data_IF_771711300397
#
_entry.id   IF_771711300397
#
_cell.length_a   1.000
_cell.length_b   1.000
_cell.length_c   1.000
_cell.angle_alpha   90.00
_cell.angle_beta   90.00
_cell.angle_gamma   90.00
#
_symmetry.space_group_name_H-M   'P 1'
#
loop_
_entity.id
_entity.type
_entity.pdbx_description
1 polymer ?
#
# COMPACT_ATOMS: atom_id res chain seq x y z
N UNK A 1 -38.40 -2.71 16.22
CA UNK A 1 -37.51 -2.43 15.15
C UNK A 1 -37.19 -0.98 14.71
N UNK A 2 -38.23 0.31 14.79
CA UNK A 2 -37.63 1.44 13.96
C UNK A 2 -37.14 2.16 14.95
N UNK A 3 -37.94 2.32 16.51
CA UNK A 3 -37.68 2.80 17.63
C UNK A 3 -36.54 2.17 17.90
N UNK A 4 -36.07 1.09 17.83
CA UNK A 4 -34.56 0.67 18.27
C UNK A 4 -33.72 1.06 17.56
N UNK A 5 -33.71 1.72 16.33
CA UNK A 5 -32.83 1.84 15.28
C UNK A 5 -32.31 3.23 15.58
N UNK A 6 -33.52 4.15 15.62
CA UNK A 6 -33.67 5.84 15.80
C UNK A 6 -32.64 5.61 17.55
N UNK A 7 -32.94 4.83 18.32
CA UNK A 7 -32.38 5.05 19.68
C UNK A 7 -30.68 5.09 19.82
N UNK A 8 -29.99 4.04 18.46
CA UNK A 8 -29.34 3.64 18.52
C UNK A 8 -28.21 4.00 17.49
N UNK A 9 -28.86 5.02 16.70
CA UNK A 9 -28.36 5.98 15.84
C UNK A 9 -28.01 7.05 17.00
N UNK A 10 -29.11 7.61 17.64
CA UNK A 10 -28.66 8.74 18.55
C UNK A 10 -27.41 8.31 19.76
N UNK A 11 -27.67 7.14 19.97
CA UNK A 11 -26.81 6.46 21.36
C UNK A 11 -24.99 6.67 19.86
N UNK A 12 -25.03 6.26 19.44
CA UNK A 12 -23.60 6.84 18.02
C UNK A 12 -23.31 8.17 18.26
N UNK A 13 -24.54 9.26 18.03
CA UNK A 13 -24.37 10.08 17.58
C UNK A 13 -24.33 11.04 19.07
N UNK A 14 -24.45 11.26 20.36
CA UNK A 14 -24.50 10.98 21.34
C UNK A 14 -23.19 10.59 21.97
N UNK A 15 -22.49 9.86 21.87
CA UNK A 15 -21.51 9.31 22.00
C UNK A 15 -19.76 9.91 21.25
N UNK A 16 -20.14 10.37 20.03
CA UNK A 16 -19.39 11.12 19.30
C UNK A 16 -19.23 12.39 19.46
N UNK A 17 -20.13 13.07 19.97
CA UNK A 17 -20.40 14.53 20.41
C UNK A 17 -19.19 14.42 21.67
N UNK A 18 -19.00 13.38 22.28
CA UNK A 18 -18.04 13.59 23.65
C UNK A 18 -16.03 13.80 22.86
N UNK A 19 -16.15 13.50 21.74
CA UNK A 19 -14.70 13.65 21.21
C UNK A 19 -14.87 14.14 19.69
N UNK A 20 -15.79 14.90 19.45
CA UNK A 20 -15.57 15.90 18.07
C UNK A 20 -15.11 17.21 18.09
N UNK A 21 -13.69 17.36 19.22
CA UNK A 21 -12.39 18.28 19.08
C UNK A 21 -11.74 17.60 18.69
N UNK A 22 -11.07 18.59 17.45
CA UNK A 22 -9.67 17.49 16.45
C UNK A 22 -9.99 16.16 16.05
N UNK A 23 -11.04 16.07 15.69
CA UNK A 23 -11.43 14.77 15.38
C UNK A 23 -11.30 14.00 13.55
N UNK A 24 -11.03 13.30 13.24
CA UNK A 24 -11.08 13.24 11.51
C UNK A 24 -11.59 12.02 11.76
N UNK A 25 -12.17 11.29 10.74
CA UNK A 25 -13.02 10.16 10.25
C UNK A 25 -11.86 9.74 9.19
N UNK A 26 -11.64 8.61 9.43
CA UNK A 26 -11.06 7.37 8.68
C UNK A 26 -12.25 6.86 7.92
N UNK A 27 -12.05 7.26 6.58
CA UNK A 27 -12.96 6.73 5.75
C UNK A 27 -12.03 6.21 4.54
N UNK A 28 -12.82 4.70 4.35
CA UNK A 28 -11.51 3.76 3.19
C UNK A 28 -12.74 3.36 2.04
N UNK A 29 -13.52 4.16 1.90
CA UNK A 29 -14.77 3.96 1.01
C UNK A 29 -15.70 2.70 1.06
N UNK A 30 -15.95 2.07 2.23
CA UNK A 30 -16.42 0.95 2.61
C UNK A 30 -17.38 1.17 3.25
N UNK A 31 -18.88 0.31 3.29
CA UNK A 31 -20.17 0.61 4.00
C UNK A 31 -20.02 0.86 5.45
N UNK A 32 -19.18 0.53 5.84
CA UNK A 32 -18.97 0.34 7.95
C UNK A 32 -18.40 1.62 7.87
N UNK A 33 -17.54 2.44 7.07
CA UNK A 33 -16.69 3.38 7.01
C UNK A 33 -17.87 4.40 6.87
N UNK A 34 -18.66 4.60 5.99
CA UNK A 34 -19.59 5.55 5.41
C UNK A 34 -21.02 5.56 5.95
N UNK A 35 -21.01 5.00 6.91
CA UNK A 35 -21.98 4.87 8.18
C UNK A 35 -21.03 5.74 9.17
N UNK A 36 -20.21 5.40 9.72
CA UNK A 36 -19.03 5.95 10.44
C UNK A 36 -18.95 7.70 9.92
N UNK A 37 -18.81 7.91 8.99
CA UNK A 37 -18.90 8.77 8.34
C UNK A 37 -20.14 9.91 8.24
N UNK A 38 -21.26 9.76 7.90
CA UNK A 38 -23.22 9.80 8.06
C UNK A 38 -22.73 10.38 9.66
N UNK A 39 -22.28 9.58 10.40
CA UNK A 39 -23.22 9.73 11.91
C UNK A 39 -21.78 11.11 12.79
N UNK A 40 -20.53 11.15 11.76
CA UNK A 40 -19.75 12.12 12.24
C UNK A 40 -20.06 13.57 11.84
N UNK A 41 -20.40 13.39 10.50
CA UNK A 41 -21.18 14.90 9.98
C UNK A 41 -22.19 15.22 10.68
N UNK A 42 -23.35 14.53 10.98
CA UNK A 42 -24.35 15.15 11.84
C UNK A 42 -23.69 15.81 13.62
N UNK A 43 -22.80 15.57 13.98
CA UNK A 43 -21.58 16.19 15.09
C UNK A 43 -20.83 17.10 14.81
N UNK A 44 -20.67 17.73 13.35
CA UNK A 44 -19.56 18.78 12.91
C UNK A 44 -18.50 17.86 13.01
N UNK A 45 -18.09 16.94 12.82
CA UNK A 45 -17.17 16.21 12.44
C UNK A 45 -16.82 16.15 11.18
N UNK A 46 -16.21 17.14 10.01
CA UNK A 46 -16.42 17.05 8.90
C UNK A 46 -14.44 17.12 8.20
N UNK A 47 -13.67 17.04 9.04
CA UNK A 47 -12.38 16.24 8.48
C UNK A 47 -11.98 15.14 8.23
N UNK A 48 -12.32 14.34 6.96
CA UNK A 48 -12.03 13.46 6.70
C UNK A 48 -11.00 12.60 6.02
N UNK A 49 -10.21 11.91 6.01
CA UNK A 49 -8.65 10.95 5.41
C UNK A 49 -9.29 9.83 4.97
N UNK A 50 -8.83 9.86 3.84
CA UNK A 50 -8.59 8.50 3.32
C UNK A 50 -7.22 8.05 2.98
N UNK A 51 -7.16 6.86 3.23
CA UNK A 51 -5.64 6.56 2.46
C UNK A 51 -5.48 5.73 1.41
N UNK A 52 -4.73 6.42 0.58
CA UNK A 52 -4.70 5.89 -0.94
C UNK A 52 -3.17 5.61 -0.51
N UNK A 53 -4.08 3.81 -0.97
CA UNK A 53 -2.54 2.55 -0.59
C UNK A 53 -1.97 2.61 -2.23
N UNK A 54 -2.16 3.33 -2.78
CA UNK A 54 -1.65 2.99 -4.47
C UNK A 54 -2.33 1.88 -5.47
N UNK A 55 -3.11 0.88 -4.59
CA UNK A 55 -3.60 -0.49 -4.98
C UNK A 55 -5.26 -0.32 -5.30
N UNK A 56 -5.99 1.27 -5.17
CA UNK A 56 -7.15 0.64 -4.32
C UNK A 56 -7.97 0.62 -6.13
N UNK A 57 -9.11 0.09 -6.10
CA UNK A 57 -9.55 0.06 -7.53
C UNK A 57 -10.13 1.73 -7.63
N UNK A 58 -10.54 2.00 -9.07
CA UNK A 58 -10.68 3.23 -9.97
C UNK A 58 -12.39 3.47 -9.41
N UNK A 59 -13.06 2.28 -9.44
CA UNK A 59 -14.32 2.65 -8.99
C UNK A 59 -14.50 2.62 -7.19
N UNK A 60 -13.41 2.61 -6.77
CA UNK A 60 -13.10 3.02 -4.94
C UNK A 60 -12.74 4.55 -4.86
N UNK A 61 -11.85 5.22 -6.19
CA UNK A 61 -11.63 6.64 -6.16
C UNK A 61 -12.41 7.32 -6.57
N UNK A 62 -13.25 6.91 -7.62
CA UNK A 62 -14.77 7.63 -8.21
C UNK A 62 -15.46 7.65 -7.17
N UNK A 63 -16.00 6.98 -6.66
CA UNK A 63 -16.99 6.70 -5.36
C UNK A 63 -16.47 7.67 -4.30
N UNK A 64 -14.98 8.18 -3.92
CA UNK A 64 -14.63 8.64 -2.47
C UNK A 64 -15.12 10.32 -3.48
N UNK A 65 -14.76 10.65 -4.57
CA UNK A 65 -15.34 11.94 -5.17
C UNK A 65 -16.99 12.26 -5.10
N UNK A 66 -17.75 11.02 -5.47
CA UNK A 66 -18.87 11.03 -5.21
C UNK A 66 -19.29 11.73 -3.74
N UNK A 67 -18.82 10.69 -2.76
CA UNK A 67 -18.87 11.41 -1.00
C UNK A 67 -18.48 12.77 -0.75
N UNK A 68 -17.44 13.17 -1.60
CA UNK A 68 -17.24 14.24 -0.78
C UNK A 68 -18.09 15.60 -2.02
N UNK A 69 -19.15 14.98 -2.80
CA UNK A 69 -19.61 16.22 -3.82
C UNK A 69 -21.14 15.69 -2.94
N UNK A 70 -21.34 14.30 -2.44
CA UNK A 70 -22.63 14.55 -1.56
C UNK A 70 -22.97 14.89 -0.54
N UNK A 71 -21.84 15.11 0.64
CA UNK A 71 -21.75 15.81 1.83
C UNK A 71 -20.83 17.34 1.68
N UNK A 72 -20.66 17.60 0.38
CA UNK A 72 -20.11 18.80 0.23
C UNK A 72 -18.82 19.24 1.32
N UNK A 73 -17.96 17.75 1.25
CA UNK A 73 -16.81 17.77 2.06
C UNK A 73 -15.38 17.44 1.38
N UNK A 74 -14.57 18.22 1.52
CA UNK A 74 -13.27 17.82 1.34
C UNK A 74 -12.30 16.29 2.07
N UNK A 75 -12.18 15.33 1.23
CA UNK A 75 -11.26 14.10 1.57
C UNK A 75 -9.78 14.16 1.52
N UNK A 76 -9.60 14.29 2.34
CA UNK A 76 -7.69 14.55 2.21
C UNK A 76 -7.16 13.28 1.86
N UNK A 77 -6.94 13.05 1.00
CA UNK A 77 -5.91 11.75 0.51
C UNK A 77 -4.52 11.52 1.22
N UNK A 78 -4.42 10.50 1.70
CA UNK A 78 -2.75 10.89 2.29
C UNK A 78 -2.06 9.09 1.53
N UNK A 79 -0.57 9.34 1.62
CA UNK A 79 -0.22 8.23 0.92
C UNK A 79 1.43 7.93 0.96
N UNK A 80 1.81 6.80 1.25
CA UNK A 80 3.56 6.34 1.27
C UNK A 80 4.15 7.24 0.24
N UNK A 81 5.40 7.40 0.36
CA UNK A 81 6.43 8.17 -0.56
C UNK A 81 6.99 7.11 -2.07
N UNK A 82 6.06 5.85 -1.47
CA UNK A 82 6.83 4.73 -2.84
C UNK A 82 5.52 4.11 -3.00
N UNK A 83 5.24 3.75 -4.31
CA UNK A 83 4.06 3.07 -4.58
C UNK A 83 4.48 1.51 -4.57
N UNK A 84 3.16 1.16 -4.27
CA UNK A 84 3.06 -0.49 -3.59
C UNK A 84 3.84 -0.96 -3.96
N UNK A 85 3.38 -1.64 -5.79
CA UNK A 85 4.33 -2.39 -6.42
C UNK A 85 5.89 -2.41 -6.89
N UNK A 86 6.37 -1.03 -6.42
CA UNK A 86 7.50 -0.76 -6.26
C UNK A 86 8.28 -1.22 -5.19
N UNK A 87 7.57 -1.22 -4.11
CA UNK A 87 8.06 -1.80 -2.58
C UNK A 87 7.85 -3.22 -2.37
N UNK A 88 7.18 -3.54 -3.04
CA UNK A 88 7.27 -5.24 -3.64
C UNK A 88 7.97 -5.91 -4.18
N UNK A 89 8.85 -4.63 -5.14
CA UNK A 89 9.80 -5.50 -5.74
C UNK A 89 10.76 -5.82 -4.87
N UNK A 90 11.08 -4.61 -4.04
CA UNK A 90 12.50 -4.40 -2.90
C UNK A 90 11.99 -5.72 -1.84
N UNK A 91 11.04 -5.74 -1.47
CA UNK A 91 11.07 -6.34 -0.03
C UNK A 91 10.06 -7.58 -0.25
N UNK A 92 9.52 -7.74 -1.30
CA UNK A 92 8.56 -9.04 -1.58
C UNK A 92 6.65 -8.79 -1.50
N UNK A 93 6.26 -9.76 -1.98
CA UNK A 93 4.70 -9.38 -1.55
C UNK A 93 4.07 -9.77 0.15
N UNK A 94 3.32 -8.63 0.30
CA UNK A 94 2.50 -8.80 1.87
C UNK A 94 1.91 -10.13 1.81
N UNK A 95 1.82 -10.93 2.73
CA UNK A 95 1.02 -11.49 3.33
C UNK A 95 -0.11 -11.77 4.74
N UNK A 96 -0.57 -12.69 4.51
CA UNK A 96 -1.91 -12.74 6.02
C UNK A 96 -1.28 -12.24 7.52
N UNK A 97 0.52 -12.73 7.17
CA UNK A 97 1.13 -12.82 8.62
C UNK A 97 1.81 -11.28 8.83
N UNK A 98 2.19 -11.60 7.23
CA UNK A 98 3.55 -10.67 7.81
C UNK A 98 2.68 -8.63 7.72
N UNK A 99 2.08 -8.16 6.80
CA UNK A 99 0.75 -7.21 6.77
C UNK A 99 1.25 -6.03 6.31
N UNK A 100 2.91 -6.08 6.02
CA UNK A 100 3.79 -4.56 6.58
C UNK A 100 3.13 -4.07 5.40
N UNK A 101 2.36 -3.83 4.55
CA UNK A 101 1.54 -2.97 3.75
C UNK A 101 0.81 -1.98 4.19
N UNK A 102 -0.06 -2.73 5.38
CA UNK A 102 -0.54 -1.84 6.44
C UNK A 102 -0.27 -0.87 7.41
N UNK A 103 1.43 -1.03 7.77
CA UNK A 103 2.39 -0.12 8.14
C UNK A 103 2.84 1.21 7.33
N UNK A 104 3.15 0.60 6.25
CA UNK A 104 3.11 1.84 4.77
C UNK A 104 2.46 2.72 4.31
N UNK A 105 1.30 1.90 3.83
CA UNK A 105 0.23 2.63 3.67
C UNK A 105 -1.14 3.30 4.26
N UNK A 106 -1.22 3.01 5.23
CA UNK A 106 -2.09 3.05 6.77
C UNK A 106 -1.89 3.70 7.37
N UNK A 107 -1.03 3.40 8.13
CA UNK A 107 -0.40 3.27 9.71
C UNK A 107 0.88 4.79 9.67
N UNK A 108 1.54 4.75 8.61
CA UNK A 108 2.19 5.62 8.57
C UNK A 108 1.82 7.01 8.16
N UNK A 109 1.22 7.31 6.76
CA UNK A 109 0.73 8.59 6.57
C UNK A 109 -0.30 9.17 7.56
N UNK A 110 -1.40 8.33 7.77
CA UNK A 110 -2.51 8.97 8.93
C UNK A 110 -1.34 9.48 10.19
N UNK A 111 -0.51 8.68 10.80
CA UNK A 111 0.22 9.59 11.48
C UNK A 111 1.15 10.49 11.34
N UNK A 112 1.29 10.95 10.37
CA UNK A 112 2.00 11.80 9.55
C UNK A 112 0.72 13.04 9.51
N UNK A 113 -0.35 12.47 9.22
CA UNK A 113 -1.24 13.70 8.83
C UNK A 113 -1.99 13.91 10.26
N UNK A 114 -2.13 12.99 11.26
CA UNK A 114 -2.68 13.96 12.44
C UNK A 114 -1.60 14.52 13.46
N UNK A 115 -0.33 14.91 12.99
CA UNK A 115 0.49 15.03 13.44
C UNK A 115 0.57 16.72 12.89
N UNK A 116 0.74 17.17 11.69
CA UNK A 116 0.61 17.91 10.92
C UNK A 116 -0.92 18.86 11.07
N UNK A 117 -2.17 18.05 10.67
CA UNK A 117 -3.35 18.34 11.53
C UNK A 117 -4.18 18.99 12.73
N UNK A 118 -2.63 18.39 13.61
CA UNK A 118 -3.10 18.35 15.05
C UNK A 118 -4.44 17.44 15.36
N UNK A 119 -4.60 16.28 14.89
CA UNK A 119 -5.81 15.79 14.97
C UNK A 119 -5.73 14.57 16.07
N UNK A 120 -6.30 14.67 17.09
CA UNK A 120 -6.54 13.91 18.48
C UNK A 120 -7.29 12.58 18.51
N UNK A 121 -8.17 12.27 17.67
CA UNK A 121 -9.25 11.40 17.71
C UNK A 121 -9.13 10.70 16.21
N UNK A 122 -9.77 9.43 16.14
CA UNK A 122 -9.69 9.22 14.54
C UNK A 122 -10.86 8.06 14.60
N UNK A 123 -12.02 8.50 14.24
CA UNK A 123 -13.58 8.30 13.53
C UNK A 123 -13.07 6.60 13.02
N UNK A 124 -13.44 5.70 13.20
CA UNK A 124 -13.50 4.54 12.48
C UNK A 124 -14.53 3.88 12.36
N UNK A 125 -15.02 3.05 10.86
CA UNK A 125 -16.19 1.69 10.96
C UNK A 125 -15.97 0.61 11.40
N UNK A 126 -14.91 0.46 12.89
CA UNK A 126 -15.11 -0.71 13.16
C UNK A 126 -16.07 -1.44 13.85
N UNK A 127 -16.61 -2.34 13.70
CA UNK A 127 -17.41 -3.24 13.91
C UNK A 127 -16.99 -4.79 14.64
N UNK A 128 -17.63 -5.15 16.25
CA UNK A 128 -17.13 -6.08 16.87
C UNK A 128 -17.42 -7.17 16.40
N UNK A 129 -17.92 -7.90 15.55
CA UNK A 129 -18.92 -8.93 15.19
C UNK A 129 -18.05 -9.23 13.65
N UNK A 130 -17.23 -8.67 13.11
CA UNK A 130 -16.45 -8.78 12.10
C UNK A 130 -15.16 -9.91 12.13
N UNK A 131 -14.77 -10.10 13.35
CA UNK A 131 -13.65 -11.02 13.68
C UNK A 131 -13.67 -10.81 15.02
N UNK A 132 -13.46 -12.64 15.43
CA UNK A 132 -13.45 -13.09 16.90
C UNK A 132 -12.57 -12.43 17.87
N UNK A 133 -11.48 -12.44 17.18
CA UNK A 133 -10.03 -11.46 17.83
C UNK A 133 -10.61 -9.73 18.11
N UNK A 134 -11.91 -9.11 17.89
CA UNK A 134 -12.16 -8.09 18.03
C UNK A 134 -13.03 -7.90 18.80
N UNK A 135 -13.84 -9.21 19.86
CA UNK A 135 -14.29 -8.98 21.17
C UNK A 135 -14.29 -7.98 22.38
N UNK A 136 -12.54 -7.80 22.19
CA UNK A 136 -11.94 -7.01 23.50
C UNK A 136 -11.86 -5.62 22.91
N UNK A 137 -12.37 -4.99 21.99
CA UNK A 137 -11.96 -3.88 21.23
C UNK A 137 -12.89 -2.90 22.33
N UNK A 138 -12.56 -1.87 22.40
CA UNK A 138 -14.08 -0.61 23.01
C UNK A 138 -14.36 0.57 22.14
N UNK A 139 -15.48 1.24 22.36
CA UNK A 139 -15.82 2.13 21.69
C UNK A 139 -14.70 3.60 21.66
N UNK A 140 -14.21 3.75 22.62
CA UNK A 140 -12.93 4.61 22.89
C UNK A 140 -11.61 3.63 23.33
N UNK A 141 -10.56 3.89 21.69
CA UNK A 141 -9.62 2.60 22.39
C UNK A 141 -8.39 3.51 21.90
N UNK A 142 -7.22 3.13 22.21
CA UNK A 142 -5.73 3.75 21.74
C UNK A 142 -5.18 2.85 20.80
N UNK A 143 -5.06 3.56 19.31
CA UNK A 143 -4.32 2.63 18.04
C UNK A 143 -2.95 2.06 18.16
N UNK A 144 -3.14 0.98 18.87
CA UNK A 144 -1.31 0.15 18.78
C UNK A 144 -0.14 0.62 18.22
N UNK A 145 -0.73 1.28 16.97
CA UNK A 145 0.75 1.22 15.73
C UNK A 145 0.38 3.41 15.94
N UNK A 146 -0.02 4.00 16.11
CA UNK A 146 0.13 5.65 15.88
C UNK A 146 -0.14 6.15 17.01
N UNK A 147 -0.54 5.76 18.46
CA UNK A 147 -0.88 6.57 19.45
C UNK A 147 -1.44 7.77 19.82
N UNK A 148 -2.93 7.50 18.67
CA UNK A 148 -4.07 8.31 18.64
C UNK A 148 -5.32 7.88 18.84
N UNK A 149 -6.25 7.90 19.66
CA UNK A 149 -7.55 7.70 20.30
C UNK A 149 -8.28 7.56 19.03
N UNK A 150 -8.90 6.29 19.15
CA UNK A 150 -9.97 5.35 17.68
C UNK A 150 -11.12 5.33 18.36
N UNK A 151 -11.54 6.21 18.08
CA UNK A 151 -13.50 6.32 18.10
C UNK A 151 -14.11 5.55 17.64
N UNK A 152 -15.12 4.65 17.84
CA UNK A 152 -15.63 3.31 17.32
C UNK A 152 -16.96 3.34 17.35
N UNK A 153 -17.64 4.31 17.00
CA UNK A 153 -19.65 4.73 16.97
C UNK A 153 -20.48 3.26 16.84
N UNK A 154 -19.61 2.55 15.98
CA UNK A 154 -20.81 1.70 15.08
C UNK A 154 -20.01 0.26 15.98
N UNK A 155 -19.40 0.16 16.61
CA UNK A 155 -19.12 -0.77 17.62
C UNK A 155 -19.51 -2.07 17.56
N UNK A 156 -21.37 -1.79 18.05
CA UNK A 156 -22.27 -2.42 18.40
C UNK A 156 -23.59 -2.52 17.23
N UNK A 157 -22.72 -2.23 16.58
CA UNK A 157 -23.70 -2.41 15.26
C UNK A 157 -23.48 -3.41 14.51
N UNK A 158 -24.32 -4.65 13.97
CA UNK A 158 -24.49 -5.65 12.86
C UNK A 158 -24.34 -5.04 11.67
N UNK A 159 -24.04 -6.13 10.55
CA UNK A 159 -24.09 -5.98 9.66
C UNK A 159 -25.39 -5.49 8.55
N UNK A 160 -26.33 -6.56 9.20
CA UNK A 160 -27.85 -5.86 8.74
C UNK A 160 -28.11 -4.33 8.99
N UNK A 161 -28.12 -3.96 10.25
CA UNK A 161 -28.10 -2.63 10.80
C UNK A 161 -27.82 -1.46 9.68
N UNK A 162 -26.14 -1.76 9.50
CA UNK A 162 -25.73 -1.25 8.89
C UNK A 162 -26.26 -0.53 7.49
N UNK A 163 -26.50 -1.95 6.64
CA UNK A 163 -27.15 -1.61 5.53
C UNK A 163 -28.76 -1.20 5.26
N UNK A 164 -29.59 -1.63 6.49
CA UNK A 164 -30.73 -0.48 6.99
C UNK A 164 -30.28 0.93 7.39
N UNK A 165 -29.45 1.26 7.84
CA UNK A 165 -29.22 2.56 7.71
C UNK A 165 -29.23 3.27 6.75
N UNK A 166 -28.06 2.47 5.75
CA UNK A 166 -27.50 3.19 4.54
C UNK A 166 -28.57 3.20 3.51
N UNK A 167 -29.40 2.44 3.52
CA UNK A 167 -30.66 2.17 2.71
C UNK A 167 -32.16 3.59 2.75
N UNK A 168 -31.92 3.45 4.43
CA UNK A 168 -32.73 4.43 5.00
C UNK A 168 -32.72 5.52 4.90
N UNK A 169 -31.69 6.28 5.05
CA UNK A 169 -30.37 7.87 4.94
C UNK A 169 -30.23 7.54 3.62
N UNK A 170 -30.27 7.06 2.45
CA UNK A 170 -29.99 7.05 0.71
C UNK A 170 -28.50 7.62 0.61
N UNK A 171 -27.92 6.75 1.48
CA UNK A 171 -26.28 7.01 1.47
C UNK A 171 -25.75 6.49 0.19
N UNK A 172 -24.65 7.28 -0.46
CA UNK A 172 -23.99 6.77 -1.85
C UNK A 172 -23.11 5.54 -1.44
N UNK A 173 -23.33 4.30 -2.02
CA UNK A 173 -22.66 2.98 -1.96
C UNK A 173 -21.78 2.84 -3.03
N UNK A 174 -20.32 2.15 -2.26
CA UNK A 174 -19.21 2.29 -3.10
C UNK A 174 -19.92 0.71 -4.53
N UNK A 175 -19.87 0.77 -5.49
CA UNK A 175 -20.47 0.12 -7.07
C UNK A 175 -19.94 -1.14 -6.66
N UNK A 176 -18.64 -1.48 -5.73
CA UNK A 176 -17.89 -2.63 -5.88
C UNK A 176 -19.07 -3.66 -5.30
N UNK A 177 -19.72 -3.02 -4.11
CA UNK A 177 -21.06 -3.83 -3.39
C UNK A 177 -21.72 -4.59 -4.49
N UNK A 178 -22.24 -4.10 -5.48
CA UNK A 178 -23.33 -4.48 -6.64
C UNK A 178 -22.38 -5.45 -7.54
N UNK A 179 -21.10 -6.07 -7.39
CA UNK A 179 -20.10 -6.73 -7.96
C UNK A 179 -20.11 -7.85 -7.47
N UNK A 180 -20.69 -7.88 -5.61
CA UNK A 180 -20.70 -8.97 -4.74
C UNK A 180 -19.59 -8.98 -4.05
N UNK A 181 -19.14 -7.88 -3.46
CA UNK A 181 -17.86 -7.60 -2.86
C UNK A 181 -18.68 -7.74 -1.13
N UNK A 182 -17.97 -8.60 -0.33
CA UNK A 182 -18.75 -8.19 0.70
C UNK A 182 -18.20 -6.94 1.50
N UNK A 183 -16.43 -6.83 1.40
CA UNK A 183 -15.58 -5.78 1.76
C UNK A 183 -14.69 -5.47 0.83
N UNK A 184 -14.67 -4.02 0.91
CA UNK A 184 -14.01 -3.32 -0.20
C UNK A 184 -12.58 -2.84 0.61
N UNK A 185 -11.83 -2.67 -0.34
CA UNK A 185 -10.42 -2.62 -0.11
C UNK A 185 -9.56 -2.87 -1.09
N UNK A 186 -8.02 -2.10 -0.95
CA UNK A 186 -7.19 -2.56 -2.03
C UNK A 186 -7.26 -3.95 -2.67
N UNK A 187 -6.92 -3.99 -4.06
CA UNK A 187 -7.21 -4.85 -4.96
C UNK A 187 -6.20 -6.43 -4.62
N UNK A 188 -5.42 -6.26 -4.53
CA UNK A 188 -4.48 -7.35 -4.44
C UNK A 188 -4.24 -7.61 -2.62
N UNK A 189 -5.65 -7.26 -1.79
CA UNK A 189 -5.29 -7.86 -0.63
C UNK A 189 -5.22 -9.49 -0.46
N UNK A 190 -4.07 -9.58 0.41
CA UNK A 190 -4.24 -11.22 0.86
C UNK A 190 -5.44 -11.85 1.68
N UNK A 191 -6.24 -10.82 2.43
CA UNK A 191 -7.23 -11.15 2.72
C UNK A 191 -8.08 -11.16 2.14
N UNK A 192 -8.46 -11.25 0.44
CA UNK A 192 -9.51 -11.05 -0.48
C UNK A 192 -10.11 -12.89 0.13
N UNK A 193 -10.95 -13.33 -0.25
CA UNK A 193 -12.07 -14.49 0.23
C UNK A 193 -11.58 -15.68 -1.64
N UNK A 194 -12.19 -16.58 -1.74
CA UNK A 194 -12.08 -17.33 -2.92
C UNK A 194 -13.02 -15.99 -4.07
N UNK A 195 -14.26 -15.81 -3.82
CA UNK A 195 -15.35 -15.22 -4.18
C UNK A 195 -14.73 -13.83 -4.16
N UNK A 196 -13.98 -13.28 -3.68
CA UNK A 196 -13.44 -12.03 -4.27
C UNK A 196 -12.59 -11.51 -5.39
N UNK A 197 -12.03 -13.03 -5.19
CA UNK A 197 -10.83 -13.35 -6.65
C UNK A 197 -11.59 -13.70 -7.67
N UNK A 198 -12.69 -14.68 -7.75
CA UNK A 198 -13.15 -14.65 -8.76
C UNK A 198 -13.85 -13.60 -9.43
N UNK A 199 -14.46 -12.58 -8.61
CA UNK A 199 -14.83 -11.30 -8.84
C UNK A 199 -14.03 -10.10 -9.61
N UNK A 200 -12.76 -10.68 -9.36
CA UNK A 200 -11.43 -10.05 -9.90
C UNK A 200 -11.04 -10.11 -11.02
N UNK A 201 -10.99 -11.63 -11.67
CA UNK A 201 -10.88 -12.09 -12.45
C UNK A 201 -11.88 -11.92 -13.88
N UNK A 202 -13.09 -12.19 -13.77
CA UNK A 202 -14.12 -12.15 -14.19
C UNK A 202 -14.21 -10.45 -14.94
N UNK A 203 -13.82 -9.52 -13.44
CA UNK A 203 -14.84 -8.02 -13.88
C UNK A 203 -13.17 -7.17 -13.92
N UNK A 204 -12.12 -7.36 -13.60
CA UNK A 204 -11.23 -6.81 -13.51
C UNK A 204 -9.22 -8.05 -13.96
N UNK A 205 -9.84 -8.57 -14.89
CA UNK A 205 -8.70 -9.40 -15.53
C UNK A 205 -7.36 -8.73 -15.93
N UNK A 206 -7.13 -7.22 -16.33
CA UNK A 206 -5.90 -6.70 -16.20
C UNK A 206 -5.50 -6.86 -14.61
N UNK A 207 -5.97 -6.90 -13.74
CA UNK A 207 -5.48 -6.53 -12.42
C UNK A 207 -5.09 -7.92 -12.08
N UNK A 208 -6.05 -9.11 -12.33
CA UNK A 208 -5.73 -10.26 -11.75
C UNK A 208 -4.61 -10.69 -12.70
N UNK A 209 -4.45 -10.72 -13.92
CA UNK A 209 -3.26 -11.59 -14.88
C UNK A 209 -2.06 -10.61 -14.45
N UNK A 210 -1.90 -9.12 -14.21
CA UNK A 210 -0.49 -8.41 -13.77
C UNK A 210 -0.50 -8.82 -12.14
N UNK A 211 -1.19 -9.28 -11.19
CA UNK A 211 -0.50 -9.94 -9.94
C UNK A 211 -0.20 -10.61 -10.38
N UNK A 212 -0.88 -11.90 -11.12
CA UNK A 212 -0.23 -13.23 -11.38
C UNK A 212 0.77 -13.20 -11.85
N UNK A 213 1.57 -12.52 -12.58
CA UNK A 213 2.35 -12.24 -13.21
C UNK A 213 3.95 -11.52 -11.94
N UNK A 214 2.98 -10.49 -11.47
CA UNK A 214 4.32 -9.93 -10.70
C UNK A 214 4.78 -11.05 -9.42
N UNK A 215 3.13 -12.00 -8.77
CA UNK A 215 3.83 -13.48 -8.08
C UNK A 215 4.37 -14.26 -8.59
N UNK A 216 4.76 -14.26 -9.93
CA UNK A 216 5.27 -15.45 -10.87
C UNK A 216 6.78 -14.63 -10.91
N UNK A 217 7.11 -14.08 -10.95
CA UNK A 217 8.23 -13.08 -10.93
C UNK A 217 9.00 -13.06 -9.36
N UNK A 218 8.51 -12.58 -8.22
CA UNK A 218 8.19 -11.98 -7.22
C UNK A 218 8.87 -14.01 -6.55
N UNK A 219 8.08 -14.95 -6.57
CA UNK A 219 8.27 -16.24 -6.74
C UNK A 219 8.99 -17.40 -6.90
N UNK A 220 9.52 -17.11 -8.47
CA UNK A 220 10.33 -17.69 -9.03
C UNK A 220 11.92 -17.72 -8.24
N UNK A 221 12.26 -16.20 -7.68
CA UNK A 221 13.39 -16.18 -7.13
C UNK A 221 13.42 -16.51 -5.68
N UNK A 222 12.20 -17.09 -4.93
CA UNK A 222 12.48 -16.79 -3.53
C UNK A 222 13.28 -18.51 -3.23
N UNK A 223 14.41 -18.47 -3.61
CA UNK A 223 15.03 -19.77 -3.42
C UNK A 223 15.02 -20.12 -1.44
N UNK A 224 14.19 -21.14 -1.05
CA UNK A 224 14.23 -22.11 0.29
C UNK A 224 12.76 -21.84 1.12
N UNK A 225 11.98 -21.42 -0.35
CA UNK A 225 10.52 -21.65 0.29
C UNK A 225 9.91 -23.28 0.15
N UNK A 226 10.29 -23.71 -0.50
CA UNK A 226 10.22 -25.45 -0.58
C UNK A 226 8.68 -25.35 -1.68
N UNK A 227 8.75 -24.25 -2.42
CA UNK A 227 7.36 -24.08 -3.31
C UNK A 227 8.15 -25.00 -4.56
N UNK A 228 7.53 -26.16 -4.96
CA UNK A 228 7.52 -27.25 -6.05
C UNK A 228 6.90 -26.67 -7.07
N UNK A 229 5.72 -26.03 -7.52
CA UNK A 229 5.06 -25.54 -8.32
C UNK A 229 4.31 -24.77 -8.22
N UNK A 230 5.63 -23.46 -8.68
CA UNK A 230 4.72 -21.94 -8.70
C UNK A 230 3.37 -21.57 -9.12
N UNK A 231 3.36 -21.93 -10.09
CA UNK A 231 1.55 -22.19 -10.68
C UNK A 231 0.32 -22.33 -9.76
N UNK A 232 0.45 -23.99 -9.24
CA UNK A 232 -0.13 -24.63 -8.41
C UNK A 232 -0.10 -23.28 -7.15
N UNK A 233 1.01 -22.63 -6.57
CA UNK A 233 1.00 -22.22 -5.20
C UNK A 233 0.39 -20.37 -5.68
N UNK A 234 0.42 -20.23 -7.06
CA UNK A 234 -0.18 -18.84 -7.00
C UNK A 234 -1.69 -18.94 -7.52
N UNK A 235 -2.51 -20.14 -8.24
CA UNK A 235 -3.68 -20.33 -8.37
C UNK A 235 -4.90 -20.61 -7.32
N UNK A 236 -3.85 -21.56 -6.50
CA UNK A 236 -4.53 -22.00 -5.35
C UNK A 236 -4.38 -20.77 -4.29
N UNK A 237 -4.05 -19.88 -4.42
CA UNK A 237 -3.75 -18.71 -3.84
C UNK A 237 -3.22 -18.89 -2.10
N UNK A 238 -1.76 -19.47 -2.49
CA UNK A 238 -1.29 -20.31 -0.77
C UNK A 238 -0.18 -19.34 -0.98
N UNK A 239 -0.01 -18.43 -1.63
CA UNK A 239 0.81 -16.90 -1.55
C UNK A 239 0.36 -16.12 -0.30
N UNK A 240 -0.75 -16.60 0.04
CA UNK A 240 -1.59 -15.49 1.01
C UNK A 240 -1.25 -15.37 1.98
N UNK A 241 -0.91 -16.95 2.95
CA UNK A 241 -0.40 -17.70 3.55
C UNK A 241 0.89 -17.81 4.15
N UNK A 242 1.86 -17.69 3.20
CA UNK A 242 3.28 -17.57 2.90
C UNK A 242 3.83 -16.69 4.04
N UNK A 243 4.96 -17.40 4.91
CA UNK A 243 5.60 -16.52 5.95
C UNK A 243 7.16 -17.09 5.29
N UNK A 244 8.01 -16.67 4.61
CA UNK A 244 9.47 -16.67 4.31
C UNK A 244 10.18 -16.66 5.65
N UNK A 245 10.99 -17.01 5.46
CA UNK A 245 12.19 -17.74 6.74
C UNK A 245 12.99 -16.01 6.77
N UNK A 246 13.16 -15.43 8.12
CA UNK A 246 14.20 -14.43 8.49
C UNK A 246 15.71 -14.98 8.32
N UNK A 247 16.23 -14.73 7.48
CA UNK A 247 17.74 -14.73 7.17
C UNK A 247 18.05 -13.02 7.94
N UNK A 248 19.03 -13.47 8.76
CA UNK A 248 19.56 -11.94 9.59
C UNK A 248 21.23 -11.75 9.34
N UNK A 249 21.73 -11.69 8.15
CA UNK A 249 22.92 -11.84 7.92
C UNK A 249 22.98 -10.19 8.52
N UNK A 250 24.15 -9.82 8.78
CA UNK A 250 24.70 -8.13 9.10
C UNK A 250 25.67 -8.20 8.39
N UNK A 251 25.63 -7.48 7.24
CA UNK A 251 27.23 -7.51 6.38
C UNK A 251 28.07 -6.04 7.20
N UNK A 252 29.21 -6.15 7.15
CA UNK A 252 30.00 -5.68 8.19
C UNK A 252 29.92 -6.17 9.69
N UNK A 253 31.01 -5.50 10.39
CA UNK A 253 31.54 -5.54 11.64
C UNK A 253 31.28 -4.62 12.91
N UNK A 254 30.66 -4.63 14.04
CA UNK A 254 30.62 -4.17 14.47
C UNK A 254 31.14 -4.55 16.42
N UNK A 255 32.46 -3.62 16.55
CA UNK A 255 33.03 -3.84 17.86
C UNK A 255 32.78 -3.19 18.61
N UNK A 256 32.29 -3.09 20.03
CA UNK A 256 32.38 -2.31 20.90
C UNK A 256 33.02 -2.44 22.52
N UNK A 257 34.32 -1.60 22.30
CA UNK A 257 35.30 -1.75 23.45
C UNK A 257 34.54 -0.75 24.57
N UNK A 258 35.83 -0.76 25.82
CA UNK A 258 35.18 -0.17 26.93
C UNK A 258 35.21 1.99 27.00
N UNK A 259 35.87 2.16 25.69
CA UNK A 259 35.82 3.32 25.72
C UNK A 259 35.70 3.82 23.80
N UNK A 260 35.53 2.72 23.12
CA UNK A 260 35.63 2.98 21.40
C UNK A 260 34.27 1.91 20.88
N UNK A 261 33.51 2.65 19.87
CA UNK A 261 32.60 1.85 18.85
C UNK A 261 33.19 1.69 17.30
N UNK A 262 33.91 0.92 17.10
CA UNK A 262 34.00 0.60 15.25
C UNK A 262 32.65 0.38 15.22
N UNK A 263 32.54 0.80 13.84
CA UNK A 263 31.38 0.44 13.00
C UNK A 263 31.83 -0.23 11.20
N UNK A 264 32.39 -1.26 11.24
CA UNK A 264 33.32 -1.52 9.89
C UNK A 264 32.38 -2.00 8.85
N UNK A 265 32.49 -1.09 7.70
CA UNK A 265 31.67 -1.57 6.51
C UNK A 265 32.11 -2.05 5.03
N UNK A 266 31.86 -1.85 4.44
CA UNK A 266 32.37 -2.65 3.25
C UNK A 266 32.49 -1.93 1.81
N UNK A 267 32.10 -0.55 1.68
CA UNK A 267 32.67 0.25 0.99
C UNK A 267 32.02 1.60 1.11
N UNK A 268 32.04 3.15 0.66
CA UNK A 268 31.65 3.64 0.72
C UNK A 268 30.30 4.51 1.13
N UNK A 269 29.64 3.69 0.11
CA UNK A 269 28.12 3.96 -0.37
C UNK A 269 27.44 2.97 1.39
N UNK A 270 27.76 2.26 1.66
CA UNK A 270 27.41 2.31 2.85
C UNK A 270 27.71 3.02 4.51
N UNK A 271 29.00 3.95 4.37
CA UNK A 271 29.52 4.38 5.04
C UNK A 271 28.55 5.89 4.83
N UNK A 272 28.05 6.31 3.53
CA UNK A 272 26.67 7.31 3.52
C UNK A 272 25.73 6.98 4.24
N UNK A 273 25.40 5.65 3.84
CA UNK A 273 24.11 5.36 4.44
C UNK A 273 23.99 5.68 5.96
N UNK A 274 25.12 5.09 6.77
CA UNK A 274 25.06 4.84 7.91
C UNK A 274 25.08 6.26 8.94
N UNK A 275 26.19 7.06 7.90
CA UNK A 275 26.34 8.72 8.68
C UNK A 275 25.09 9.48 8.27
N UNK A 276 24.00 9.28 7.35
CA UNK A 276 22.59 9.98 7.15
C UNK A 276 21.81 9.39 8.64
N UNK A 277 22.45 8.91 9.28
CA UNK A 277 21.50 8.40 10.55
C UNK A 277 22.48 8.20 12.17
N UNK A 278 23.34 8.45 12.22
CA UNK A 278 24.93 8.00 12.94
C UNK A 278 24.70 9.17 14.27
N UNK A 279 24.22 10.24 13.84
CA UNK A 279 23.85 11.36 15.09
C UNK A 279 22.25 11.04 15.63
N UNK A 280 21.91 10.14 15.26
CA UNK A 280 20.59 9.01 16.16
C UNK A 280 22.05 8.38 17.43
N UNK A 281 22.72 8.29 17.41
CA UNK A 281 23.67 7.64 18.86
C UNK A 281 24.83 8.29 19.06
N UNK A 282 25.38 9.29 18.19
CA UNK A 282 26.35 10.29 18.31
C UNK A 282 26.83 11.25 17.25
N UNK A 283 26.79 12.55 17.60
CA UNK A 283 26.88 13.50 17.02
C UNK A 283 28.75 13.54 16.88
N UNK A 284 29.48 13.54 17.76
CA UNK A 284 30.60 12.86 18.30
C UNK A 284 31.12 11.57 17.29
N UNK A 285 31.61 11.68 16.07
CA UNK A 285 31.91 10.39 15.00
C UNK A 285 33.36 10.37 14.12
N UNK A 286 33.83 9.81 13.88
CA UNK A 286 35.34 9.98 12.77
C UNK A 286 34.88 8.99 11.82
N UNK A 287 35.56 9.43 10.50
CA UNK A 287 34.94 8.33 9.59
C UNK A 287 36.85 8.55 9.52
N UNK A 288 37.21 7.28 9.61
CA UNK A 288 38.65 6.52 9.31
C UNK A 288 38.56 4.93 7.97
N UNK A 289 38.68 5.31 6.65
CA UNK A 289 38.58 4.53 5.70
C UNK A 289 37.39 3.98 5.67
N UNK A 290 37.03 2.86 5.78
CA UNK A 290 35.36 2.07 5.77
C UNK A 290 34.74 2.14 6.98
N UNK A 291 35.57 2.72 8.21
CA UNK A 291 35.14 2.53 9.61
C UNK A 291 34.38 3.73 10.10
N UNK A 292 33.31 3.99 10.77
CA UNK A 292 33.03 4.60 11.82
C UNK A 292 33.13 4.40 12.90
N UNK A 293 34.15 5.53 13.67
CA UNK A 293 34.54 5.33 15.07
C UNK A 293 34.11 6.41 16.28
N UNK A 294 33.21 6.11 16.93
CA UNK A 294 32.57 6.72 18.43
C UNK A 294 33.48 6.44 19.37
N UNK A 295 33.99 7.45 20.02
CA UNK A 295 34.56 7.49 21.03
C UNK A 295 33.91 7.46 22.53
N UNK A 296 33.07 6.51 22.62
CA UNK A 296 32.64 6.37 23.72
C UNK A 296 31.91 4.60 23.50
N UNK A 297 31.70 4.03 24.91
CA UNK A 297 30.84 2.60 24.55
C UNK A 297 29.35 3.22 24.28
N UNK A 298 29.23 2.06 23.25
CA UNK A 298 27.71 2.24 22.88
C UNK A 298 27.13 0.64 22.92
N UNK A 299 25.74 0.81 23.30
CA UNK A 299 24.55 -0.53 23.16
C UNK A 299 24.78 -1.01 22.09
N UNK A 300 25.15 -2.13 21.89
CA UNK A 300 25.48 -2.73 20.47
C UNK A 300 24.31 -3.38 19.54
N UNK A 301 23.46 -3.58 20.70
CA UNK A 301 22.25 -3.80 20.02
C UNK A 301 21.72 -2.97 19.17
N UNK A 302 21.78 -1.33 19.94
CA UNK A 302 21.18 -0.22 18.96
C UNK A 302 22.14 0.25 17.91
N UNK A 303 23.03 -0.02 18.17
CA UNK A 303 23.89 0.45 16.90
C UNK A 303 23.86 -0.81 15.68
N UNK A 304 23.82 -2.37 16.17
CA UNK A 304 22.57 -3.37 14.86
C UNK A 304 21.78 -2.57 14.65
N UNK A 305 20.78 -2.64 15.10
CA UNK A 305 19.37 -1.66 14.50
C UNK A 305 19.57 -0.73 13.70
N UNK A 306 20.64 0.28 14.54
CA UNK A 306 20.83 1.60 13.39
C UNK A 306 21.15 1.34 11.98
N UNK A 307 22.41 0.19 12.18
CA UNK A 307 23.25 -0.29 10.93
C UNK A 307 22.31 -1.01 10.14
N UNK A 308 21.78 -2.04 10.33
CA UNK A 308 20.33 -2.78 9.72
C UNK A 308 19.40 -1.95 9.41
N UNK A 309 19.12 -1.13 9.72
CA UNK A 309 17.69 0.42 9.18
C UNK A 309 18.27 1.09 7.84
N UNK A 310 19.73 1.90 8.44
CA UNK A 310 20.56 2.61 7.27
C UNK A 310 20.76 1.82 6.19
N UNK A 311 21.61 0.75 6.31
CA UNK A 311 21.94 -0.22 5.32
C UNK A 311 20.72 -0.91 4.53
N UNK A 312 19.61 -1.54 5.39
CA UNK A 312 18.53 -1.69 4.36
C UNK A 312 17.22 -0.82 3.81
N UNK A 313 17.56 0.48 4.19
CA UNK A 313 16.67 1.37 3.33
C UNK A 313 16.54 1.26 2.63
N UNK A 314 14.75 1.27 1.92
CA UNK A 314 14.12 0.54 0.60
C UNK A 314 13.11 2.41 0.42
N UNK A 315 13.65 3.25 0.88
CA UNK A 315 12.42 4.42 1.12
C UNK A 315 10.92 4.50 1.14
N UNK A 316 10.23 3.45 1.83
CA UNK A 316 9.11 3.04 2.11
C UNK A 316 8.69 4.02 3.23
N UNK A 317 9.24 4.94 3.90
CA UNK A 317 8.70 6.17 4.81
C UNK A 317 7.99 5.63 6.26
N UNK A 318 8.09 4.56 6.27
CA UNK A 318 7.11 3.82 7.56
C UNK A 318 7.77 4.35 8.87
N UNK A 319 8.91 4.92 8.72
CA UNK A 319 9.30 5.33 10.43
C UNK A 319 9.68 6.95 10.70
N UNK A 320 9.06 7.60 9.11
CA UNK A 320 8.65 8.93 9.45
C UNK A 320 7.63 9.35 9.91
N UNK A 321 6.61 8.31 10.01
CA UNK A 321 5.78 8.40 11.42
C UNK A 321 6.17 8.74 12.62
N UNK A 322 7.56 8.29 13.28
CA UNK A 322 7.49 8.38 14.50
C UNK A 322 8.59 9.18 15.05
N UNK A 323 8.98 10.32 14.31
CA UNK A 323 9.88 11.55 14.01
C UNK A 323 10.02 12.09 13.19
N UNK A 324 10.20 13.60 13.54
CA UNK A 324 9.54 14.74 12.69
C UNK A 324 11.19 14.88 11.96
N UNK A 325 12.11 14.72 12.61
CA UNK A 325 13.74 14.71 12.16
C UNK A 325 13.78 13.89 11.08
N UNK A 326 12.97 12.64 11.06
CA UNK A 326 13.27 11.41 9.86
C UNK A 326 12.83 11.86 8.60
N UNK A 327 13.35 11.75 7.27
CA UNK A 327 12.51 11.59 5.98
C UNK A 327 13.43 10.74 5.01
N UNK A 328 12.91 10.58 3.83
CA UNK A 328 13.52 10.10 3.17
C UNK A 328 13.93 10.72 1.88
N UNK A 329 15.41 10.97 1.75
CA UNK A 329 16.07 11.15 0.61
C UNK A 329 16.50 10.31 -0.70
N UNK A 330 16.53 9.99 -1.41
CA UNK A 330 17.26 9.46 -2.78
C UNK A 330 16.71 7.83 -2.13
N UNK A 331 15.77 6.91 -1.91
CA UNK A 331 15.60 6.12 -1.13
C UNK A 331 16.36 5.56 0.02
N UNK A 332 16.96 6.67 0.91
CA UNK A 332 17.56 6.32 1.83
C UNK A 332 17.04 7.30 2.97
N UNK A 333 17.21 6.39 4.38
CA UNK A 333 16.67 7.42 5.85
C UNK A 333 17.73 8.74 5.65
N UNK A 334 17.00 9.83 6.23
CA UNK A 334 17.67 10.83 6.73
C UNK A 334 17.24 11.10 7.91
N UNK A 335 18.35 11.81 8.89
CA UNK A 335 17.85 12.44 10.30
C UNK A 335 18.84 13.88 9.88
N UNK A 336 17.53 14.92 10.73
CA UNK A 336 18.09 16.13 10.58
C UNK A 336 18.30 16.29 12.16
N UNK A 337 19.88 16.59 12.02
CA UNK A 337 20.68 16.84 13.36
C UNK A 337 20.22 17.60 14.21
N UNK A 338 19.48 18.72 13.21
CA UNK A 338 18.94 20.06 14.64
C UNK A 338 18.33 20.11 15.03
N UNK A 339 17.09 19.03 14.68
CA UNK A 339 15.85 18.50 15.33
C UNK A 339 15.92 17.34 15.96
N UNK A 340 16.35 16.30 15.89
CA UNK A 340 16.53 15.78 16.58
C UNK A 340 17.63 15.76 18.09
N UNK A 341 16.15 14.90 18.89
CA UNK A 341 17.10 14.84 20.50
C UNK A 341 17.38 13.82 21.04
N UNK A 342 17.99 12.83 20.06
CA UNK A 342 18.41 11.16 20.40
C UNK A 342 17.40 10.56 21.18
N UNK A 343 16.15 10.67 21.55
CA UNK A 343 15.45 9.72 22.40
C UNK A 343 15.31 8.39 22.12
N UNK A 344 16.08 8.39 20.87
CA UNK A 344 16.37 6.79 20.23
C UNK A 344 14.82 5.39 20.42
N UNK A 345 13.86 6.72 20.58
CA UNK A 345 12.31 5.81 19.92
C UNK A 345 12.18 4.59 18.55
N UNK A 346 13.23 5.85 17.43
CA UNK A 346 13.04 5.37 16.35
C UNK A 346 14.20 3.76 15.90
N UNK A 347 14.96 3.39 16.96
CA UNK A 347 15.63 2.17 16.77
C UNK A 347 15.03 1.56 18.61
N UNK A 348 14.03 1.70 18.76
CA UNK A 348 13.49 0.88 19.70
C UNK A 348 11.88 -0.50 19.61
N UNK A 349 12.48 -1.73 19.92
CA UNK A 349 11.94 -3.27 19.08
C UNK A 349 10.33 -2.78 19.61
N UNK A 350 9.96 -2.10 20.58
CA UNK A 350 8.66 -2.18 21.37
C UNK A 350 7.04 -1.63 20.59
N UNK A 351 7.67 -0.50 19.90
CA UNK A 351 6.56 -0.17 19.33
C UNK A 351 6.78 -0.18 17.66
N UNK A 352 5.61 -0.71 16.85
CA UNK A 352 5.56 -1.42 15.76
C UNK A 352 7.34 -1.81 14.77
N UNK A 353 7.57 -2.59 15.99
CA UNK A 353 8.83 -3.27 15.88
C UNK A 353 9.73 -2.06 15.05
N UNK A 354 9.79 -1.39 15.48
CA UNK A 354 11.32 0.04 15.39
C UNK A 354 10.40 0.34 14.22
N UNK A 355 9.29 0.26 13.40
CA UNK A 355 9.09 0.82 12.47
C UNK A 355 9.87 0.72 11.18
N UNK A 356 10.57 -0.36 10.59
CA UNK A 356 11.40 -0.91 9.64
C UNK A 356 11.36 -1.64 9.46
N UNK A 357 10.08 -1.84 8.03
CA UNK A 357 9.72 -2.75 7.03
C UNK A 357 10.67 -4.40 6.86
N UNK A 358 11.60 -3.57 6.71
CA UNK A 358 12.98 -4.42 6.14
C UNK A 358 13.58 -5.07 6.87
N UNK A 359 14.13 -4.40 8.02
CA UNK A 359 14.54 -5.33 9.09
C UNK A 359 13.63 -6.53 9.70
N UNK A 360 12.43 -6.20 9.66
CA UNK A 360 11.15 -7.03 10.21
C UNK A 360 10.82 -8.17 9.40
N UNK A 361 10.86 -7.41 7.52
CA UNK A 361 10.15 -8.37 7.33
C UNK A 361 11.23 -8.63 5.29
N UNK A 362 11.75 -8.26 4.85
CA UNK A 362 12.31 -8.06 4.15
C UNK A 362 13.76 -9.39 4.30
N UNK A 363 13.23 -10.32 2.93
CA UNK A 363 14.00 -11.68 2.74
C UNK A 363 15.79 -11.64 2.62
N UNK A 364 15.86 -10.38 2.01
CA UNK A 364 17.31 -10.22 1.53
C UNK A 364 17.71 -8.93 2.84
N UNK A 365 18.69 -9.13 3.72
CA UNK A 365 19.08 -7.94 4.62
C UNK A 365 20.70 -7.77 3.88
N UNK A 366 20.64 -6.44 2.99
CA UNK A 366 21.80 -6.01 1.79
C UNK A 366 22.23 -6.95 1.34
N UNK A 367 21.96 -7.36 -0.01
CA UNK A 367 21.92 -7.99 -1.35
C UNK A 367 21.48 -6.43 -2.54
N UNK A 368 22.06 -5.66 -2.25
CA UNK A 368 22.06 -4.68 -3.57
C UNK A 368 21.66 -4.83 -4.52
N UNK A 369 22.57 -6.05 -4.71
CA UNK A 369 22.39 -6.97 -5.80
C UNK A 369 21.64 -8.20 -6.19
N UNK A 370 21.18 -8.86 -5.85
CA UNK A 370 20.19 -9.68 -6.36
C UNK A 370 18.87 -9.41 -6.64
N UNK A 371 18.18 -8.10 -6.51
CA UNK A 371 17.47 -6.96 -7.53
C UNK A 371 18.29 -6.44 -8.63
N UNK A 372 20.09 -6.19 -8.88
CA UNK A 372 20.91 -5.69 -9.94
C UNK A 372 20.39 -6.86 -11.07
N UNK A 373 20.98 -7.82 -10.27
CA UNK A 373 20.56 -8.87 -11.50
C UNK A 373 18.95 -9.03 -11.76
N UNK A 374 18.03 -8.14 -11.41
CA UNK A 374 16.66 -8.10 -11.51
C UNK A 374 16.76 -6.32 -12.62
N UNK A 375 17.78 -6.30 -13.53
CA UNK A 375 17.61 -5.91 -14.73
C UNK A 375 16.17 -6.77 -15.33
N UNK A 376 15.21 -6.22 -14.56
CA UNK A 376 14.00 -5.91 -15.79
C UNK A 376 14.45 -4.81 -17.27
N UNK A 377 14.44 -5.78 -17.68
CA UNK A 377 13.97 -5.10 -19.83
C UNK A 377 13.09 -3.60 -19.39
N UNK A 378 13.26 -2.68 -19.58
CA UNK A 378 12.30 -1.81 -19.36
C UNK A 378 10.72 -1.72 -20.12
N UNK A 379 10.50 -2.89 -19.94
CA UNK A 379 8.97 -3.19 -19.94
C UNK A 379 7.71 -3.43 -19.48
N UNK A 380 7.91 -3.69 -18.26
CA UNK A 380 6.97 -3.53 -17.39
C UNK A 380 7.22 -2.32 -16.16
N UNK A 381 8.01 -1.62 -16.58
CA UNK A 381 7.77 -0.19 -15.49
C UNK A 381 5.87 -0.03 -16.28
N UNK A 382 5.14 -0.36 -15.02
CA UNK A 382 3.90 0.61 -14.86
C UNK A 382 4.57 2.23 -15.15
N UNK A 383 4.56 2.73 -16.19
CA UNK A 383 4.70 4.21 -16.37
C UNK A 383 3.82 4.56 -15.80
N UNK A 384 3.51 5.66 -14.85
CA UNK A 384 2.62 6.12 -14.45
C UNK A 384 1.36 6.57 -15.74
N UNK A 385 0.52 6.13 -15.68
CA UNK A 385 -0.79 6.85 -16.43
C UNK A 385 -0.33 8.31 -16.15
N UNK A 386 0.03 8.84 -17.47
CA UNK A 386 -0.05 10.29 -16.85
C UNK A 386 -1.30 10.71 -16.81
N UNK A 387 -1.66 11.59 -16.02
CA UNK A 387 -2.90 11.94 -15.73
C UNK A 387 -3.96 12.96 -16.81
N UNK A 388 -3.00 12.64 -18.23
CA UNK A 388 -3.55 13.07 -19.48
C UNK A 388 -3.49 11.53 -20.22
N UNK A 389 -3.51 10.62 -19.98
CA UNK A 389 -4.24 9.25 -20.60
C UNK A 389 -5.38 8.62 -20.67
N UNK A 390 -5.92 8.36 -21.70
CA UNK A 390 -7.19 7.95 -21.56
C UNK A 390 -7.47 6.68 -22.43
N UNK A 391 -8.47 6.25 -22.05
CA UNK A 391 -8.32 4.71 -21.93
C UNK A 391 -9.65 4.28 -23.20
N UNK A 392 -9.30 4.06 -24.19
CA UNK A 392 -10.33 3.44 -25.09
C UNK A 392 -10.31 2.07 -25.67
N UNK A 393 -11.91 1.34 -25.94
CA UNK A 393 -11.85 0.17 -25.62
C UNK A 393 -12.47 0.21 -27.24
N UNK A 394 -12.11 -1.06 -27.98
CA UNK A 394 -12.40 -1.90 -29.73
C UNK A 394 -12.78 -2.75 -29.11
N UNK A 395 -14.14 -3.54 -29.85
CA UNK A 395 -14.33 -4.75 -29.84
C UNK A 395 -14.72 -5.47 -31.24
N UNK A 396 -14.11 -6.53 -31.34
CA UNK A 396 -13.99 -7.06 -32.77
C UNK A 396 -14.53 -8.48 -32.77
N UNK A 397 -14.76 -9.07 -33.77
CA UNK A 397 -14.82 -10.72 -34.35
C UNK A 397 -13.28 -11.58 -34.55
N UNK A 398 -12.63 -10.72 -34.86
CA UNK A 398 -11.25 -11.52 -35.05
C UNK A 398 -10.67 -11.68 -34.02
N UNK A 399 -10.23 -13.04 -34.16
CA UNK A 399 -9.39 -13.87 -33.22
C UNK A 399 -8.04 -13.14 -33.03
N UNK A 400 -6.71 -13.07 -32.42
CA UNK A 400 -6.30 -13.02 -31.32
C UNK A 400 -4.78 -13.20 -32.50
N UNK A 401 -4.71 -14.02 -33.39
CA UNK A 401 -3.91 -14.30 -34.31
C UNK A 401 -4.10 -13.52 -35.54
N UNK A 402 -5.56 -13.21 -35.76
CA UNK A 402 -5.98 -12.29 -36.93
C UNK A 402 -5.48 -10.64 -36.72
N UNK A 403 -5.44 -10.37 -35.08
CA UNK A 403 -4.96 -9.31 -34.81
C UNK A 403 -3.37 -9.01 -34.74
N UNK A 404 -2.63 -10.29 -34.56
CA UNK A 404 -1.10 -10.25 -34.91
C UNK A 404 -1.15 -9.70 -36.26
N UNK A 405 -2.00 -10.31 -37.20
CA UNK A 405 -0.80 -10.47 -38.53
C UNK A 405 -1.60 -8.63 -39.11
N UNK A 406 -2.80 -8.28 -38.97
CA UNK A 406 -3.55 -6.56 -39.51
C UNK A 406 -2.85 -5.51 -38.65
N UNK A 407 -2.42 -5.93 -37.00
CA UNK A 407 -1.65 -4.93 -36.57
C UNK A 407 -0.42 -4.86 -36.78
N UNK A 408 0.63 -6.04 -37.43
CA UNK A 408 1.76 -6.33 -37.76
C UNK A 408 2.33 -4.69 -38.28
N UNK A 409 1.71 -4.36 -38.77
CA UNK A 409 2.16 -3.45 -39.97
C UNK A 409 2.16 -1.94 -39.44
N UNK A 410 1.45 -1.40 -38.06
CA UNK A 410 1.22 -0.52 -37.50
C UNK A 410 1.55 -0.11 -36.31
N UNK A 411 2.30 -1.24 -35.83
CA UNK A 411 2.49 -1.08 -34.25
C UNK A 411 3.23 -2.48 -34.55
N UNK A 412 4.57 -2.38 -33.14
CA UNK A 412 5.15 -3.52 -32.28
C UNK A 412 3.85 -4.45 -31.89
N UNK A 413 4.13 -5.81 -32.03
CA UNK A 413 3.83 -6.71 -31.17
C UNK A 413 4.58 -7.50 -30.71
N UNK A 414 4.18 -8.35 -29.06
CA UNK A 414 4.17 -9.00 -28.33
C UNK A 414 2.97 -9.76 -27.87
N UNK A 415 3.34 -11.20 -28.29
CA UNK A 415 2.00 -11.97 -27.91
C UNK A 415 3.11 -13.12 -26.76
N UNK A 416 1.63 -12.94 -26.09
CA UNK A 416 1.42 -13.76 -24.61
C UNK A 416 0.30 -15.33 -24.46
N UNK A 417 0.50 -15.94 -23.80
CA UNK A 417 -0.27 -17.10 -23.39
C UNK A 417 -1.74 -16.67 -23.70
N UNK A 418 -2.11 -15.44 -23.17
CA UNK A 418 -3.98 -14.81 -23.20
C UNK A 418 -4.20 -13.65 -23.35
N UNK A 419 -3.11 -12.52 -23.94
CA UNK A 419 -2.99 -11.40 -24.50
C UNK A 419 -2.14 -11.22 -25.70
N UNK A 420 -2.33 -10.46 -26.58
CA UNK A 420 -1.54 -9.68 -27.31
C UNK A 420 -1.27 -7.74 -26.69
N UNK A 421 -0.07 -7.56 -26.73
CA UNK A 421 0.44 -6.37 -26.20
C UNK A 421 0.84 -5.88 -27.47
N UNK A 422 0.08 -4.36 -27.69
CA UNK A 422 0.50 -3.87 -29.06
C UNK A 422 0.86 -1.91 -28.85
N UNK A 423 2.15 -1.78 -29.31
CA UNK A 423 2.60 -0.41 -28.99
C UNK A 423 3.41 0.19 -30.19
N UNK A 424 2.72 1.31 -30.41
CA UNK A 424 3.38 2.11 -31.38
C UNK A 424 4.04 3.65 -30.42
N UNK A 425 4.63 4.12 -31.22
CA UNK A 425 5.13 5.98 -30.24
C UNK A 425 3.75 6.63 -29.88
N UNK A 426 3.03 6.44 -30.63
CA UNK A 426 1.55 7.22 -30.10
C UNK A 426 0.68 6.64 -29.47
N UNK A 427 0.43 4.93 -28.99
CA UNK A 427 -0.13 4.79 -28.58
C UNK A 427 0.38 3.04 -27.97
N UNK A 428 -0.36 2.72 -26.55
CA UNK A 428 -0.25 1.00 -26.39
C UNK A 428 -1.81 0.49 -26.32
N UNK A 429 -1.70 -0.35 -26.37
CA UNK A 429 -3.25 -1.02 -26.23
C UNK A 429 -2.65 -2.63 -25.71
N UNK A 430 -3.81 -3.36 -25.11
CA UNK A 430 -3.88 -4.89 -25.46
C UNK A 430 -4.82 -5.40 -25.67
N UNK A 431 -5.19 -6.48 -26.26
CA UNK A 431 -5.87 -7.03 -26.73
C UNK A 431 -5.78 -8.67 -26.29
N UNK A 432 -6.86 -9.28 -25.85
CA UNK A 432 -7.43 -10.27 -25.02
C UNK A 432 -9.12 -10.69 -25.37
N UNK A 433 -9.23 -11.96 -24.97
CA UNK A 433 -10.01 -12.90 -25.20
C UNK A 433 -11.35 -12.71 -24.51
N UNK A 434 -12.42 -12.09 -24.97
CA UNK A 434 -13.91 -11.89 -24.62
C UNK A 434 -14.81 -12.38 -24.61
N UNK A 435 -15.94 -12.98 -24.32
CA UNK A 435 -17.04 -13.96 -24.84
C UNK A 435 -17.11 -13.85 -26.41
N UNK A 436 -16.06 -14.67 -26.78
CA UNK A 436 -16.08 -14.50 -28.29
C UNK A 436 -15.79 -13.84 -29.39
N UNK A 437 -15.41 -12.53 -28.50
CA UNK A 437 -14.54 -11.50 -29.15
C UNK A 437 -13.87 -11.45 -28.91
N UNK A 438 -12.70 -10.27 -29.79
CA UNK A 438 -11.51 -9.90 -28.89
C UNK A 438 -11.98 -8.51 -28.50
N UNK A 439 -11.29 -7.70 -27.39
CA UNK A 439 -11.22 -6.75 -26.69
C UNK A 439 -10.41 -6.11 -26.71
N UNK A 440 -10.00 -5.10 -27.43
CA UNK A 440 -8.67 -4.37 -27.94
C UNK A 440 -8.89 -2.84 -26.60
N UNK A 441 -8.19 -2.89 -25.48
CA UNK A 441 -8.11 -1.78 -24.53
C UNK A 441 -6.62 -1.02 -25.15
N UNK A 442 -7.24 0.28 -25.43
CA UNK A 442 -6.36 1.28 -25.94
C UNK A 442 -6.14 2.90 -25.01
N UNK A 443 -4.66 2.72 -25.16
CA UNK A 443 -4.25 3.73 -24.20
C UNK A 443 -3.37 5.09 -24.84
N UNK A 444 -3.51 5.84 -24.99
CA UNK A 444 -2.98 7.23 -25.30
C UNK A 444 -3.40 8.30 -24.45
N UNK A 445 -2.73 9.43 -25.02
CA UNK A 445 -2.93 11.08 -24.30
C UNK A 445 -4.36 11.50 -24.92
N UNK A 446 -4.57 12.50 -24.12
CA UNK A 446 -6.00 13.17 -24.40
C UNK A 446 -6.31 13.11 -26.01
N UNK A 447 -5.26 13.98 -26.45
CA UNK A 447 -5.62 14.32 -28.17
C UNK A 447 -5.05 13.47 -28.79
N UNK A 448 -4.79 12.59 -28.79
CA UNK A 448 -4.70 11.19 -30.01
C UNK A 448 -5.39 10.07 -29.70
N UNK A 449 -6.03 9.77 -28.36
CA UNK A 449 -6.94 8.84 -28.22
C UNK A 449 -7.58 8.54 -29.51
N UNK A 450 -8.91 9.43 -30.06
CA UNK A 450 -9.48 8.95 -30.63
C UNK A 450 -8.41 8.78 -32.20
N UNK A 451 -7.39 9.39 -32.89
CA UNK A 451 -6.69 9.08 -33.19
C UNK A 451 -6.38 7.87 -33.94
N UNK A 452 -5.71 7.27 -32.18
CA UNK A 452 -5.41 5.86 -32.34
C UNK A 452 -6.14 4.46 -32.62
N UNK A 453 -7.47 5.06 -31.85
CA UNK A 453 -8.49 4.03 -32.11
C UNK A 453 -8.86 3.97 -33.48
N UNK A 454 -9.02 5.16 -33.96
CA UNK A 454 -9.33 5.03 -35.27
C UNK A 454 -8.46 4.40 -36.44
N UNK A 455 -7.01 4.61 -35.80
CA UNK A 455 -5.95 3.73 -36.83
C UNK A 455 -5.92 2.45 -36.57
N UNK A 456 -6.13 1.74 -35.14
CA UNK A 456 -6.48 0.78 -35.17
C UNK A 456 -7.81 -0.11 -35.68
N UNK A 457 -8.85 0.49 -35.81
CA UNK A 457 -10.37 0.59 -36.50
C UNK A 457 -10.27 -0.30 -37.67
N UNK A 458 -8.83 1.07 -38.98
CA UNK A 458 -9.08 0.71 -40.31
C UNK A 458 -7.67 -0.15 -40.42
N UNK A 459 -6.97 -0.40 -39.69
CA UNK A 459 -6.30 -1.96 -39.50
C UNK A 459 -7.05 -3.02 -39.80
N UNK A 460 -8.15 -2.69 -38.81
CA UNK A 460 -9.29 -4.19 -38.62
C UNK A 460 -10.20 -4.04 -39.42
N UNK A 461 -10.48 -3.27 -40.20
CA UNK A 461 -11.74 -3.53 -41.71
C UNK A 461 -10.79 -4.00 -42.29
#
# INVERSE_FOLDING_TARGET
MKKDFELKEQTSINFLKKYNKNACVCFSGGKDSLVALDLAIKTGIDSVVFCDTTMEFQETIDYIRRVEEFYDIKVESVTAPVPFFELVHKIGFPSRSMRWCCKVYKFSPLAIFAREKKIVSYVTGLRGEEHARRKNYKKNDMNKHIKIKQINPILDWSNQEVWAYIHTNKLPTNPLYKLGFKRVGCWPCPFKTKTDWNIIEEHFPDKYIFLQNTLRIIFKYCKGLGIKNIDDFIKNHKWTAYRRPQNSELKGKIEVMPEITFINLENSHQIKRVENVIPILSKDYEIIRNSIVIKKKLQRQKVKILVEKALNCVGCGACVAFCKSMSIKEDTLFIDYNSCNSCLKCINTRLMRGACIVRNYSPFRFEVNTCKNMIFEKEFSQTPIKPEMRVGLIRTRNSLELLVEKLNGIAAIKEYDHYISIKNGTFKATAYKSNGFAEIKVYSNNNELEKAMNDIRKALT
#
